data_IF_522243716528
#
_entry.id   IF_522243716528
#
_cell.length_a   1.000
_cell.length_b   1.000
_cell.length_c   1.000
_cell.angle_alpha   90.00
_cell.angle_beta   90.00
_cell.angle_gamma   90.00
#
_symmetry.space_group_name_H-M   'P 1'
#
loop_
_entity.id
_entity.type
_entity.pdbx_description
1 polymer ?
#
# COMPACT_ATOMS: atom_id res chain seq x y z
N UNK A 1 16.66 -29.95 29.01
CA UNK A 1 17.14 -28.20 29.07
C UNK A 1 18.42 -27.61 28.71
N UNK A 2 19.56 -28.05 28.73
CA UNK A 2 20.69 -27.13 28.20
C UNK A 2 20.77 -26.99 26.63
N UNK A 3 20.43 -28.26 26.12
CA UNK A 3 20.39 -27.82 24.50
C UNK A 3 19.03 -27.12 24.06
N UNK A 4 17.81 -26.77 24.61
CA UNK A 4 16.96 -25.92 24.77
C UNK A 4 17.02 -24.67 25.46
N UNK A 5 17.69 -23.93 26.25
CA UNK A 5 18.40 -23.10 26.34
C UNK A 5 19.55 -22.55 25.47
N UNK A 6 20.26 -23.17 24.67
CA UNK A 6 21.09 -22.81 23.86
C UNK A 6 20.61 -22.45 22.56
N UNK A 7 19.49 -23.04 22.11
CA UNK A 7 18.17 -22.57 20.86
C UNK A 7 17.68 -21.70 21.44
N UNK A 8 17.36 -21.24 22.80
CA UNK A 8 16.63 -19.97 22.26
C UNK A 8 17.64 -18.73 22.59
N UNK A 9 18.72 -19.00 23.05
CA UNK A 9 19.67 -18.36 23.45
C UNK A 9 20.07 -17.80 21.35
N UNK A 10 20.30 -19.20 21.29
CA UNK A 10 20.72 -18.25 20.21
C UNK A 10 19.48 -18.00 18.92
N UNK A 11 18.55 -18.04 19.05
CA UNK A 11 17.10 -17.52 19.04
C UNK A 11 17.04 -15.90 19.01
N UNK A 12 17.17 -15.88 20.68
CA UNK A 12 17.27 -14.57 21.02
C UNK A 12 18.23 -13.29 20.53
N UNK A 13 19.44 -13.94 20.63
CA UNK A 13 20.55 -13.12 20.17
C UNK A 13 20.23 -13.02 18.27
N UNK A 14 19.64 -14.20 17.59
CA UNK A 14 19.49 -13.46 16.07
C UNK A 14 18.20 -12.40 16.11
N UNK A 15 17.66 -12.35 16.93
CA UNK A 15 16.36 -11.75 17.04
C UNK A 15 17.07 -10.06 17.04
N UNK A 16 17.52 -10.56 18.14
CA UNK A 16 18.47 -8.95 18.71
C UNK A 16 19.31 -8.38 17.52
N UNK A 17 20.21 -9.33 16.67
CA UNK A 17 20.77 -8.93 16.27
C UNK A 17 20.10 -8.09 14.48
N UNK A 18 19.03 -8.56 14.41
CA UNK A 18 18.05 -8.54 13.60
C UNK A 18 17.47 -7.17 13.55
N UNK A 19 17.46 -6.92 15.03
CA UNK A 19 16.39 -5.81 15.48
C UNK A 19 17.55 -4.29 15.30
N UNK A 20 18.72 -5.05 15.65
CA UNK A 20 20.02 -3.94 15.51
C UNK A 20 20.53 -3.44 13.92
N UNK A 21 20.42 -4.71 13.21
CA UNK A 21 19.91 -4.02 11.90
C UNK A 21 19.00 -3.41 11.05
N UNK A 22 17.94 -3.61 11.56
CA UNK A 22 16.73 -2.86 11.07
C UNK A 22 16.69 -1.35 11.76
N UNK A 23 17.30 -1.09 12.83
CA UNK A 23 17.44 0.06 13.60
C UNK A 23 18.63 0.76 12.89
N UNK A 24 19.78 -0.11 12.45
CA UNK A 24 20.90 0.77 11.66
C UNK A 24 20.05 1.60 10.24
N UNK A 25 19.31 0.66 9.38
CA UNK A 25 18.86 1.11 8.60
C UNK A 25 18.14 2.03 8.52
N UNK A 26 16.82 2.37 9.95
CA UNK A 26 16.52 3.27 10.29
C UNK A 26 16.54 4.89 10.92
N UNK A 27 17.88 5.04 11.79
CA UNK A 27 18.78 5.82 12.02
C UNK A 27 19.64 6.08 11.61
N UNK A 28 20.80 5.53 10.63
CA UNK A 28 22.00 6.06 9.66
C UNK A 28 21.49 6.61 8.98
N UNK A 29 21.78 7.73 8.57
CA UNK A 29 21.58 8.06 6.88
C UNK A 29 22.82 7.56 6.29
N UNK A 30 22.81 7.55 4.87
CA UNK A 30 23.32 6.98 4.11
C UNK A 30 23.98 8.46 3.18
N UNK A 31 25.95 8.48 3.70
CA UNK A 31 26.63 9.20 2.58
C UNK A 31 26.83 8.83 1.42
N UNK A 32 27.10 7.41 1.10
CA UNK A 32 27.34 7.24 -0.36
C UNK A 32 26.28 6.67 -0.58
N UNK A 33 26.10 6.91 -1.96
CA UNK A 33 24.84 7.18 -3.05
C UNK A 33 24.37 5.26 -3.71
N UNK A 34 25.42 5.06 -3.25
CA UNK A 34 25.24 2.90 -3.18
C UNK A 34 24.10 2.50 -2.30
N UNK A 35 24.67 3.11 -1.09
CA UNK A 35 24.28 2.50 0.50
C UNK A 35 23.00 3.67 0.22
N UNK A 36 22.58 4.51 -0.49
CA UNK A 36 21.28 5.30 0.06
C UNK A 36 20.22 4.70 -0.64
N UNK A 37 20.42 3.78 -1.79
CA UNK A 37 19.76 3.53 -2.74
C UNK A 37 19.40 2.18 -1.63
N UNK A 38 19.94 1.14 -1.31
CA UNK A 38 19.64 -0.03 -0.41
C UNK A 38 18.63 0.58 0.72
N UNK A 39 18.95 1.78 1.74
CA UNK A 39 18.17 1.99 2.32
C UNK A 39 16.82 2.91 1.91
N UNK A 40 16.67 3.44 1.02
CA UNK A 40 15.71 3.84 0.60
C UNK A 40 15.05 2.87 0.02
N UNK A 41 15.17 1.67 -0.87
CA UNK A 41 14.52 0.58 -1.17
C UNK A 41 14.07 0.03 0.30
N UNK A 42 14.85 -0.25 1.90
CA UNK A 42 14.73 -0.95 2.89
C UNK A 42 13.57 -0.27 3.23
N UNK A 43 13.70 0.72 3.47
CA UNK A 43 12.05 2.04 4.41
C UNK A 43 10.87 1.81 3.73
N UNK A 44 11.22 1.72 2.10
CA UNK A 44 10.00 1.63 2.00
C UNK A 44 9.25 0.57 1.55
N UNK A 45 9.76 -0.61 1.47
CA UNK A 45 9.66 -2.26 1.89
C UNK A 45 9.41 -2.71 3.22
N UNK A 46 10.06 -1.75 4.31
CA UNK A 46 9.30 -1.77 5.83
C UNK A 46 8.33 -0.97 5.49
N UNK A 47 8.11 -0.20 5.29
CA UNK A 47 6.17 0.66 5.49
C UNK A 47 5.47 0.03 4.81
N UNK A 48 5.56 -0.68 3.73
CA UNK A 48 4.47 -1.31 3.12
C UNK A 48 3.83 -2.64 3.83
N UNK A 49 5.38 -3.68 3.83
CA UNK A 49 5.26 -4.84 5.04
C UNK A 49 4.41 -4.42 6.68
N UNK A 50 4.90 -3.25 7.17
CA UNK A 50 3.69 -2.66 8.24
C UNK A 50 2.08 -2.56 8.07
N UNK A 51 2.16 -1.77 6.84
CA UNK A 51 0.72 -1.72 6.04
C UNK A 51 -0.18 -2.81 5.83
N UNK A 52 0.88 -4.02 5.08
CA UNK A 52 -0.37 -5.35 4.88
C UNK A 52 -0.58 -5.91 6.36
N UNK A 53 0.17 -5.81 7.32
CA UNK A 53 -0.52 -6.23 8.41
C UNK A 53 -1.51 -5.23 8.88
N UNK A 54 -2.72 -6.91 9.29
CA UNK A 54 -3.79 -6.46 8.93
C UNK A 54 -4.39 -4.84 10.28
N UNK A 55 -4.52 -4.13 10.06
CA UNK A 55 -5.68 -3.40 10.55
C UNK A 55 -6.39 -4.53 10.64
N UNK A 56 -7.24 -4.19 11.97
CA UNK A 56 -8.18 -4.67 11.69
C UNK A 56 -9.94 -4.40 11.02
N UNK A 57 -9.79 -4.60 9.58
CA UNK A 57 -10.84 -3.70 8.97
C UNK A 57 -10.86 -5.48 8.24
N UNK A 58 -11.98 -5.97 7.49
CA UNK A 58 -12.73 -7.19 7.18
C UNK A 58 -12.02 -7.67 6.09
N UNK A 59 -11.28 -8.54 6.49
CA UNK A 59 -10.25 -9.51 5.21
C UNK A 59 -10.89 -10.03 4.02
N UNK A 60 -12.14 -10.01 3.91
CA UNK A 60 -12.81 -11.01 2.65
C UNK A 60 -13.70 -9.76 2.13
N UNK A 61 -13.77 -9.75 0.93
CA UNK A 61 -14.88 -9.03 0.41
C UNK A 61 -16.08 -9.31 0.54
N UNK A 62 -16.70 -10.38 0.91
CA UNK A 62 -17.35 -10.82 1.51
C UNK A 62 -18.10 -10.06 3.21
N UNK A 63 -17.23 -9.86 3.52
CA UNK A 63 -17.35 -8.55 4.89
C UNK A 63 -17.41 -7.22 4.71
N UNK A 64 -16.97 -6.91 3.59
CA UNK A 64 -16.83 -5.76 2.76
C UNK A 64 -18.69 -5.61 2.22
N UNK A 65 -18.99 -6.72 1.59
CA UNK A 65 -20.10 -6.92 0.87
C UNK A 65 -21.43 -6.81 2.13
N UNK A 66 -21.35 -7.51 3.03
CA UNK A 66 -22.11 -7.74 4.20
C UNK A 66 -21.81 -6.36 5.07
N UNK A 67 -21.18 -5.43 5.32
CA UNK A 67 -20.90 -4.46 5.83
C UNK A 67 -22.30 -3.10 5.06
N UNK A 68 -21.10 -3.02 3.83
CA UNK A 68 -22.35 -2.20 2.78
C UNK A 68 -24.14 -2.25 2.82
N UNK A 69 -24.23 -3.85 2.66
CA UNK A 69 -25.44 -4.40 3.05
C UNK A 69 -26.48 -4.12 4.07
N UNK A 70 -25.56 -3.92 5.01
CA UNK A 70 -25.80 -3.76 6.61
C UNK A 70 -26.01 -2.20 6.46
N UNK A 71 -25.75 -1.13 6.31
CA UNK A 71 -25.06 0.12 6.13
C UNK A 71 -26.37 0.96 5.40
N UNK A 72 -27.42 0.16 4.62
CA UNK A 72 -28.35 0.51 3.63
C UNK A 72 -29.79 -0.07 4.17
N UNK A 73 -29.91 -0.90 5.42
CA UNK A 73 -30.80 -1.36 6.10
C UNK A 73 -31.43 -0.15 7.07
N UNK A 74 -30.27 0.83 6.99
CA UNK A 74 -31.15 2.31 8.13
C UNK A 74 -31.54 2.97 7.29
N UNK A 75 -32.93 3.58 8.21
CA UNK A 75 -33.54 4.48 7.27
C UNK A 75 -33.05 5.94 7.31
N UNK A 76 -32.43 6.47 6.70
CA UNK A 76 -31.51 7.74 6.87
C UNK A 76 -32.61 8.96 6.26
N UNK A 77 -33.54 9.61 7.16
CA UNK A 77 -34.19 11.16 7.00
C UNK A 77 -33.73 11.73 5.60
N UNK A 78 -34.59 11.94 4.37
CA UNK A 78 -34.60 12.81 3.48
C UNK A 78 -33.81 14.33 4.27
N UNK A 79 -33.01 15.28 4.06
CA UNK A 79 -32.74 16.24 3.02
C UNK A 79 -30.96 16.36 3.25
N UNK A 80 -30.59 16.44 2.19
CA UNK A 80 -29.52 17.82 1.68
C UNK A 80 -29.29 16.92 -0.21
N UNK A 81 -29.32 17.34 -1.04
CA UNK A 81 -29.27 16.90 -2.52
C UNK A 81 -27.84 17.19 -2.53
N UNK A 82 -27.07 15.98 -2.44
CA UNK A 82 -25.27 15.77 -2.99
C UNK A 82 -25.44 16.53 -4.99
N UNK A 83 -24.56 16.82 -5.13
CA UNK A 83 -24.34 16.91 -6.70
C UNK A 83 -23.84 16.32 -7.32
N UNK A 84 -24.72 15.94 -8.21
CA UNK A 84 -24.85 14.79 -8.97
C UNK A 84 -23.07 13.51 -9.33
N UNK A 85 -23.26 13.04 -8.87
CA UNK A 85 -21.95 11.89 -9.22
C UNK A 85 -22.52 11.49 -10.68
N UNK A 86 -22.03 11.42 -11.61
CA UNK A 86 -22.80 10.45 -13.02
C UNK A 86 -22.50 9.40 -12.87
N UNK A 87 -23.24 8.30 -12.89
CA UNK A 87 -23.31 6.86 -12.64
C UNK A 87 -22.67 5.98 -13.98
N UNK A 88 -21.72 5.23 -13.96
CA UNK A 88 -21.35 4.23 -14.94
C UNK A 88 -22.17 4.32 -16.06
N UNK A 89 -21.40 3.82 -17.60
CA UNK A 89 -21.67 3.39 -18.15
C UNK A 89 -20.95 1.85 -18.93
N UNK A 90 -21.33 1.09 -18.65
CA UNK A 90 -20.20 -0.09 -19.66
C UNK A 90 -20.27 -0.26 -20.83
N UNK A 91 -19.20 0.60 -21.94
CA UNK A 91 -18.99 0.16 -22.62
C UNK A 91 -17.95 0.68 -24.02
N UNK A 92 -16.95 0.22 -23.18
CA UNK A 92 -15.24 0.79 -24.16
C UNK A 92 -14.36 -0.36 -23.57
N UNK A 93 -13.79 -0.75 -23.89
CA UNK A 93 -12.19 -1.50 -23.59
C UNK A 93 -11.72 -0.27 -22.94
N UNK A 94 -11.15 -0.06 -21.63
CA UNK A 94 -10.89 0.60 -21.14
C UNK A 94 -8.91 0.12 -21.68
N UNK A 95 -8.67 0.72 -22.80
CA UNK A 95 -7.14 0.76 -22.94
C UNK A 95 -5.95 1.72 -22.55
N UNK A 96 -5.88 1.13 -21.25
CA UNK A 96 -4.81 1.70 -20.54
C UNK A 96 -4.03 2.11 -21.08
N UNK A 97 -3.59 3.29 -20.97
CA UNK A 97 -2.52 3.69 -22.07
C UNK A 97 -1.42 4.26 -20.84
N UNK A 98 -1.75 4.39 -19.59
CA UNK A 98 -0.52 5.06 -18.62
C UNK A 98 -0.52 4.22 -17.45
N UNK A 99 0.53 3.92 -17.06
CA UNK A 99 0.42 3.23 -15.55
C UNK A 99 1.52 3.92 -14.94
N UNK A 100 0.96 4.72 -13.61
CA UNK A 100 1.83 5.42 -12.51
C UNK A 100 1.94 4.69 -10.91
N UNK A 101 3.19 4.67 -10.51
CA UNK A 101 2.91 4.48 -9.21
C UNK A 101 2.45 5.62 -8.43
N UNK A 102 1.88 4.86 -7.33
CA UNK A 102 0.98 6.05 -6.23
C UNK A 102 2.72 6.74 -4.83
N UNK A 103 2.21 7.23 -3.90
CA UNK A 103 3.18 7.40 -3.10
C UNK A 103 3.56 6.14 -2.40
N UNK A 104 2.61 5.42 -1.93
CA UNK A 104 2.57 4.12 -1.68
C UNK A 104 3.25 3.11 -2.24
N UNK A 105 3.42 3.63 -3.73
CA UNK A 105 3.66 2.40 -4.93
C UNK A 105 3.37 1.23 -5.78
N UNK A 106 1.98 1.76 -4.92
CA UNK A 106 0.66 0.72 -5.83
C UNK A 106 0.46 1.26 -7.38
N UNK A 107 0.74 0.56 -7.91
CA UNK A 107 0.59 0.39 -9.58
C UNK A 107 -0.89 0.72 -10.02
N UNK A 108 -0.98 1.94 -10.59
CA UNK A 108 -2.89 2.33 -11.42
C UNK A 108 -2.44 2.58 -12.84
N UNK A 109 -3.84 1.85 -13.26
CA UNK A 109 -3.86 2.11 -14.45
C UNK A 109 -4.77 3.44 -15.08
N UNK A 110 -4.15 4.15 -16.07
CA UNK A 110 -5.20 5.46 -16.78
C UNK A 110 -5.07 5.65 -18.01
N UNK A 111 -6.35 5.62 -18.59
CA UNK A 111 -6.87 5.98 -19.88
C UNK A 111 -6.14 6.86 -20.59
N UNK A 112 -6.35 8.33 -19.61
CA UNK A 112 -5.40 9.58 -19.62
C UNK A 112 -4.13 10.35 -18.88
N UNK A 113 -4.10 11.14 -19.02
CA UNK A 113 -2.84 11.94 -18.15
C UNK A 113 -3.33 12.68 -17.42
N UNK A 114 -5.38 12.82 -17.93
CA UNK A 114 -5.82 14.32 -16.92
C UNK A 114 -6.13 13.64 -15.45
N UNK A 115 -6.44 12.01 -15.84
CA UNK A 115 -6.90 11.02 -14.45
C UNK A 115 -5.98 10.98 -13.51
N UNK A 116 -4.81 11.06 -13.95
CA UNK A 116 -3.43 10.76 -12.79
C UNK A 116 -3.69 12.32 -11.88
N UNK A 117 -3.38 11.92 -11.26
CA UNK A 117 -3.28 13.11 -10.02
C UNK A 117 -2.03 13.70 -10.38
N UNK A 118 -2.25 15.30 -10.43
CA UNK A 118 -1.05 15.85 -10.86
C UNK A 118 0.82 15.55 -10.22
N UNK A 119 0.70 15.18 -8.97
CA UNK A 119 2.50 14.73 -8.63
C UNK A 119 2.75 13.46 -9.05
N UNK A 120 1.97 12.52 -9.46
CA UNK A 120 2.40 11.32 -10.09
C UNK A 120 2.38 11.66 -11.45
N UNK A 121 1.59 12.49 -12.41
CA UNK A 121 2.02 12.76 -14.02
C UNK A 121 3.08 12.69 -14.75
N UNK A 122 3.95 13.23 -13.96
CA UNK A 122 5.42 13.29 -14.24
C UNK A 122 5.86 11.88 -14.29
N UNK A 123 5.62 10.58 -13.76
CA UNK A 123 6.36 9.71 -13.20
C UNK A 123 5.71 8.59 -13.99
N UNK A 124 4.07 9.40 -14.87
CA UNK A 124 3.59 8.12 -15.00
C UNK A 124 4.20 7.67 -16.65
N UNK A 125 4.13 6.27 -17.18
CA UNK A 125 4.74 6.30 -18.08
C UNK A 125 3.85 5.79 -19.48
N UNK A 126 3.80 5.51 -20.48
CA UNK A 126 2.48 5.07 -21.39
C UNK A 126 3.06 3.78 -21.34
N UNK A 127 1.97 3.28 -21.57
CA UNK A 127 1.93 1.20 -21.98
C UNK A 127 1.66 1.69 -23.92
N UNK A 128 2.50 1.28 -24.01
CA UNK A 128 3.08 0.26 -25.36
C UNK A 128 2.03 -0.84 -25.82
N UNK A 129 1.21 -1.11 -27.07
CA UNK A 129 0.78 -2.15 -27.29
C UNK A 129 1.96 -2.96 -27.64
#
# INVERSE_FOLDING_TARGET
MKHLFKTIFWAVFLILLLLGIDQYFVRVPASQPAVAAVRAFYLDFRARLLRQLPEEGPVSVEAVIEAAEKEVAQPQPKALAPKKAAPVSAAEEPKYKYLYADADGGLHFAASLEEIPEPFRRQAQRLEE
#
